data_IF_039013797011
#
_entry.id   IF_039013797011
#
_cell.length_a   1.000
_cell.length_b   1.000
_cell.length_c   1.000
_cell.angle_alpha   90.00
_cell.angle_beta   90.00
_cell.angle_gamma   90.00
#
_symmetry.space_group_name_H-M   'P 1'
#
loop_
_entity.id
_entity.type
_entity.pdbx_description
1 polymer ?
#
# COMPACT_ATOMS: atom_id res chain seq x y z
N UNK A 1 4.40 -54.95 -24.15
CA UNK A 1 4.03 -55.89 -22.97
C UNK A 1 2.95 -55.16 -22.10
N UNK A 2 2.20 -56.16 -21.23
CA UNK A 2 1.05 -55.64 -21.49
C UNK A 2 0.22 -54.28 -20.39
N UNK A 3 -0.93 -54.00 -21.52
CA UNK A 3 -1.86 -52.80 -20.96
C UNK A 3 -2.64 -53.32 -19.41
N UNK A 4 -2.51 -52.02 -18.78
CA UNK A 4 -3.75 -51.85 -17.54
C UNK A 4 -4.24 -50.80 -17.41
N UNK A 5 -5.32 -50.70 -18.19
CA UNK A 5 -6.58 -49.98 -18.24
C UNK A 5 -7.28 -49.53 -16.45
N UNK A 6 -7.23 -48.60 -15.79
CA UNK A 6 -7.83 -48.53 -14.75
C UNK A 6 -9.40 -47.98 -15.06
N UNK A 7 -10.55 -48.84 -14.70
CA UNK A 7 -11.71 -48.00 -14.87
C UNK A 7 -11.79 -47.30 -13.61
N UNK A 8 -12.08 -46.02 -14.35
CA UNK A 8 -13.25 -44.59 -13.23
C UNK A 8 -14.19 -44.71 -13.08
N UNK A 9 -14.83 -44.85 -11.95
CA UNK A 9 -16.28 -44.87 -11.61
C UNK A 9 -16.71 -43.68 -11.62
N UNK A 10 -17.64 -43.51 -12.54
CA UNK A 10 -18.42 -41.90 -12.21
C UNK A 10 -19.97 -42.37 -11.19
N UNK A 11 -19.29 -41.60 -9.81
CA UNK A 11 -20.72 -41.73 -9.10
C UNK A 11 -21.36 -40.12 -9.30
N UNK A 12 -22.44 -39.94 -9.65
CA UNK A 12 -23.42 -39.16 -9.97
C UNK A 12 -23.89 -39.04 -8.57
N UNK A 13 -23.49 -37.51 -7.49
CA UNK A 13 -24.47 -37.50 -6.50
C UNK A 13 -25.16 -36.11 -6.90
N UNK A 14 -26.27 -36.50 -6.62
CA UNK A 14 -27.29 -34.92 -7.62
C UNK A 14 -27.85 -34.69 -5.77
N UNK A 15 -27.04 -33.43 -5.57
CA UNK A 15 -27.59 -32.96 -4.04
C UNK A 15 -28.34 -31.96 -4.22
N UNK A 16 -29.84 -32.19 -3.89
CA UNK A 16 -30.65 -30.80 -4.16
C UNK A 16 -30.49 -30.08 -3.11
N UNK A 17 -30.09 -28.67 -3.11
CA UNK A 17 -29.99 -27.45 -2.27
C UNK A 17 -31.27 -27.11 -2.48
N UNK A 18 -32.13 -26.52 -1.48
CA UNK A 18 -33.08 -25.96 -1.08
C UNK A 18 -32.82 -24.34 -0.91
N UNK A 19 -32.42 -23.54 -1.85
CA UNK A 19 -32.24 -21.86 -1.97
C UNK A 19 -33.18 -21.14 -0.95
N UNK A 20 -33.32 -20.83 0.39
CA UNK A 20 -33.81 -20.08 1.30
C UNK A 20 -33.52 -18.41 0.60
N UNK A 21 -34.39 -18.04 -0.12
CA UNK A 21 -33.84 -16.56 -0.49
C UNK A 21 -34.53 -15.60 0.56
N UNK A 22 -33.47 -15.38 1.72
CA UNK A 22 -33.67 -13.75 2.35
C UNK A 22 -33.22 -12.91 1.35
N UNK A 23 -34.65 -12.33 1.32
CA UNK A 23 -34.45 -10.62 0.70
C UNK A 23 -33.82 -9.78 1.28
N UNK A 24 -32.69 -9.92 1.54
CA UNK A 24 -32.21 -8.91 2.40
C UNK A 24 -32.12 -7.88 1.23
N UNK A 25 -32.77 -6.08 1.68
CA UNK A 25 -32.65 -5.65 1.14
C UNK A 25 -31.34 -5.08 0.50
N UNK A 26 -30.81 -5.05 -0.50
CA UNK A 26 -29.55 -4.64 -0.65
C UNK A 26 -29.61 -3.81 -1.48
N UNK A 27 -29.35 -2.30 -0.21
CA UNK A 27 -29.04 -1.31 -0.84
C UNK A 27 -27.72 -1.32 -1.63
N UNK A 28 -27.38 -1.30 -2.58
CA UNK A 28 -26.91 -0.76 -3.82
C UNK A 28 -25.60 0.32 -3.22
N UNK A 29 -24.63 0.28 -2.87
CA UNK A 29 -24.05 1.71 -2.37
C UNK A 29 -24.09 2.10 -3.78
N UNK A 30 -23.98 3.39 -3.60
CA UNK A 30 -24.11 4.62 -4.90
C UNK A 30 -22.52 4.05 -4.76
N UNK A 31 -22.15 4.45 -6.96
CA UNK A 31 -21.26 4.57 -7.00
C UNK A 31 -20.10 5.65 -6.27
N UNK A 32 -19.45 5.43 -6.01
CA UNK A 32 -18.68 6.21 -5.15
C UNK A 32 -17.75 7.25 -6.01
N UNK A 33 -17.71 8.42 -6.13
CA UNK A 33 -17.58 9.49 -7.16
C UNK A 33 -16.18 9.46 -6.76
N UNK A 34 -15.56 9.56 -8.05
CA UNK A 34 -13.95 9.33 -8.23
C UNK A 34 -13.37 10.79 -7.38
N UNK A 35 -12.57 10.10 -6.61
CA UNK A 35 -11.47 10.96 -5.32
C UNK A 35 -10.82 12.31 -6.84
N UNK A 36 -10.93 13.73 -6.36
CA UNK A 36 -10.50 14.36 -6.98
C UNK A 36 -9.05 14.44 -7.14
N UNK A 37 -8.35 14.55 -8.40
CA UNK A 37 -7.03 14.53 -8.55
C UNK A 37 -5.91 15.24 -7.71
N UNK A 38 -5.37 15.52 -7.30
CA UNK A 38 -4.26 16.43 -6.43
C UNK A 38 -3.17 16.97 -7.65
N UNK A 39 -3.08 18.35 -7.41
CA UNK A 39 -1.94 18.90 -8.40
C UNK A 39 -0.36 18.42 -7.49
N UNK A 40 0.37 18.26 -8.47
CA UNK A 40 1.87 18.10 -7.83
C UNK A 40 2.20 18.60 -6.43
N UNK A 41 1.93 20.05 -6.09
CA UNK A 41 2.27 20.30 -4.86
C UNK A 41 1.49 19.95 -3.89
N UNK A 42 0.35 19.52 -3.93
CA UNK A 42 -0.35 19.01 -3.09
C UNK A 42 -0.26 17.45 -2.53
N UNK A 43 0.50 16.78 -3.46
CA UNK A 43 1.08 15.24 -3.06
C UNK A 43 1.69 15.13 -2.11
N UNK A 44 2.57 16.40 -1.68
CA UNK A 44 3.62 16.08 -0.55
C UNK A 44 3.13 16.94 0.34
N UNK A 45 2.67 16.70 0.80
CA UNK A 45 1.82 17.57 2.12
C UNK A 45 3.20 18.10 3.28
N UNK A 46 3.33 19.27 3.75
CA UNK A 46 4.51 19.80 4.62
C UNK A 46 4.83 18.45 5.76
N UNK A 47 4.22 18.33 6.23
CA UNK A 47 3.79 17.28 7.61
C UNK A 47 3.40 15.70 7.00
N UNK A 48 3.79 14.54 7.00
CA UNK A 48 3.18 13.06 6.83
C UNK A 48 2.46 13.15 8.58
N UNK A 49 1.13 12.40 8.24
CA UNK A 49 0.17 12.39 9.37
C UNK A 49 0.94 11.12 10.37
N UNK A 50 0.64 11.04 11.86
CA UNK A 50 1.13 9.79 12.41
C UNK A 50 1.04 8.37 11.15
N UNK A 51 2.16 7.63 11.14
CA UNK A 51 1.95 6.96 10.15
C UNK A 51 2.29 5.27 11.57
N UNK A 52 1.79 5.80 12.69
CA UNK A 52 1.96 4.73 13.71
C UNK A 52 0.67 4.20 14.29
N UNK A 53 -0.62 3.65 13.91
CA UNK A 53 -1.25 3.48 14.59
C UNK A 53 -1.07 2.02 14.84
N UNK A 54 -0.16 1.96 16.05
CA UNK A 54 -0.14 0.21 16.91
C UNK A 54 -1.24 -0.35 16.94
N UNK A 55 -1.41 -1.43 17.10
CA UNK A 55 -2.49 -2.16 17.91
C UNK A 55 -2.28 -1.87 19.22
N UNK A 56 -3.62 -2.10 19.92
CA UNK A 56 -3.83 -1.79 21.31
C UNK A 56 -2.67 -2.48 22.09
N UNK A 57 -1.78 -3.65 21.47
CA UNK A 57 -1.12 -4.87 22.19
C UNK A 57 0.36 -4.36 21.54
N UNK A 58 0.49 -3.69 21.10
CA UNK A 58 1.87 -2.51 20.14
C UNK A 58 2.23 -3.60 19.49
N UNK A 59 1.56 -4.52 18.69
CA UNK A 59 1.80 -4.86 16.82
C UNK A 59 1.72 -4.21 16.32
N UNK A 60 2.20 -4.59 14.92
CA UNK A 60 1.98 -3.78 13.44
C UNK A 60 1.08 -5.11 12.41
N UNK A 61 -0.34 -4.43 12.31
CA UNK A 61 -0.81 -5.69 11.24
C UNK A 61 0.19 -5.35 9.94
N UNK A 62 0.43 -6.82 9.94
CA UNK A 62 1.00 -6.89 8.36
C UNK A 62 -0.36 -6.79 7.15
N UNK A 63 -0.11 -6.39 5.97
CA UNK A 63 -1.29 -6.81 4.93
C UNK A 63 -1.65 -8.32 4.79
N UNK A 64 -2.76 -8.31 4.57
CA UNK A 64 -2.95 -9.78 4.13
C UNK A 64 -2.87 -10.40 2.93
N UNK A 65 -2.33 -9.78 1.80
CA UNK A 65 -1.56 -9.85 0.58
C UNK A 65 -0.83 -9.05 0.16
N UNK A 66 -0.22 -9.38 -0.95
CA UNK A 66 0.82 -8.15 -1.69
C UNK A 66 -0.34 -7.39 -2.42
N UNK A 67 0.05 -6.13 -2.85
CA UNK A 67 -0.39 -5.24 -3.74
C UNK A 67 -0.66 -5.19 -4.80
N UNK A 68 -1.88 -5.14 -5.67
CA UNK A 68 -2.26 -5.25 -6.70
C UNK A 68 -2.34 -4.14 -7.79
N UNK A 69 -1.58 -3.55 -7.63
CA UNK A 69 -1.58 -1.40 -8.79
C UNK A 69 -1.75 -2.20 -10.17
N UNK A 70 -2.87 -1.17 -10.71
CA UNK A 70 -2.54 -0.99 -12.21
C UNK A 70 -1.31 -0.10 -12.35
N UNK A 71 -1.05 -0.63 -13.64
CA UNK A 71 0.41 0.36 -13.97
C UNK A 71 0.59 1.50 -14.40
N UNK A 72 1.17 2.49 -13.59
CA UNK A 72 1.43 3.77 -13.28
C UNK A 72 1.56 4.68 -14.78
N UNK A 73 0.92 5.42 -14.72
CA UNK A 73 1.01 6.99 -15.67
C UNK A 73 1.96 7.98 -15.23
N UNK A 74 2.11 8.23 -14.44
CA UNK A 74 2.84 8.90 -13.61
C UNK A 74 2.91 8.66 -12.17
N UNK A 75 4.18 9.15 -11.72
CA UNK A 75 4.99 9.11 -10.27
C UNK A 75 5.67 9.64 -9.68
N UNK A 76 5.79 10.31 -8.39
CA UNK A 76 6.21 11.41 -7.77
C UNK A 76 7.27 10.96 -6.23
N UNK A 77 8.29 11.18 -6.08
CA UNK A 77 8.82 11.07 -4.75
C UNK A 77 8.65 12.35 -3.80
N UNK A 78 8.73 11.75 -2.49
CA UNK A 78 8.50 13.06 -1.59
C UNK A 78 9.56 12.54 -0.28
N UNK A 79 10.42 13.16 -0.26
CA UNK A 79 11.68 12.69 1.12
C UNK A 79 10.83 13.39 2.32
N UNK A 80 11.21 12.57 3.10
CA UNK A 80 10.92 13.48 4.37
C UNK A 80 11.85 12.98 5.82
N UNK A 81 12.64 14.13 6.44
CA UNK A 81 13.56 13.74 7.13
C UNK A 81 12.91 14.53 8.75
N UNK A 82 13.40 13.81 9.85
CA UNK A 82 13.33 14.16 11.13
C UNK A 82 14.26 14.91 11.78
N UNK A 83 13.48 16.26 11.87
CA UNK A 83 14.31 17.23 12.47
C UNK A 83 14.82 16.80 13.60
N UNK A 84 16.23 16.70 14.14
CA UNK A 84 17.07 16.66 14.91
C UNK A 84 16.23 17.49 16.63
N UNK A 85 15.74 18.23 16.57
CA UNK A 85 15.15 19.54 17.49
C UNK A 85 13.44 19.08 17.06
N UNK A 86 12.90 18.81 18.33
CA UNK A 86 11.09 18.83 18.60
C UNK A 86 11.00 20.35 17.93
N UNK A 87 10.04 20.80 17.44
CA UNK A 87 9.55 22.11 17.16
C UNK A 87 8.55 22.18 18.57
N UNK A 88 7.25 22.84 18.51
CA UNK A 88 6.28 23.17 19.54
C UNK A 88 5.19 22.16 19.09
N UNK A 89 5.06 21.50 18.27
CA UNK A 89 4.22 20.34 17.55
C UNK A 89 5.26 18.79 17.50
N UNK A 90 6.21 18.81 18.40
CA UNK A 90 6.19 17.75 18.62
C UNK A 90 8.12 17.44 17.32
N UNK A 91 8.09 15.96 17.48
CA UNK A 91 8.42 15.71 16.56
C UNK A 91 7.71 14.67 15.10
N UNK A 92 7.88 15.11 14.33
CA UNK A 92 6.82 14.93 12.59
C UNK A 92 8.15 14.65 11.46
N UNK A 93 8.00 13.71 10.62
CA UNK A 93 8.24 13.69 9.44
C UNK A 93 8.16 15.22 8.50
N UNK A 94 9.03 16.30 8.04
CA UNK A 94 9.03 17.49 7.57
C UNK A 94 9.45 16.76 5.83
N UNK A 95 8.66 17.61 5.12
CA UNK A 95 9.31 16.70 3.93
C UNK A 95 10.54 17.90 3.84
N UNK A 96 11.46 17.23 3.29
CA UNK A 96 12.67 17.76 2.34
C UNK A 96 12.42 18.34 1.04
N UNK A 97 12.65 19.61 0.67
CA UNK A 97 12.93 19.97 -0.40
C UNK A 97 11.31 19.91 -1.10
N UNK A 98 11.22 19.47 -2.52
CA UNK A 98 9.97 19.34 -3.32
C UNK A 98 9.40 18.01 -3.78
N UNK A 99 8.10 17.85 -3.99
CA UNK A 99 8.13 16.43 -5.77
C UNK A 99 8.98 16.35 -6.27
N UNK A 100 8.91 15.11 -6.18
CA UNK A 100 10.50 14.79 -7.41
C UNK A 100 9.45 13.92 -8.12
N UNK A 101 9.53 14.36 -9.59
CA UNK A 101 8.37 13.46 -10.60
C UNK A 101 9.41 12.19 -11.31
N UNK A 102 9.52 11.50 -11.11
CA UNK A 102 9.96 10.21 -11.66
C UNK A 102 9.71 9.92 -13.23
N UNK A 103 10.98 10.02 -14.24
CA UNK A 103 11.19 9.54 -15.81
C UNK A 103 10.08 8.68 -16.06
N UNK A 104 9.13 8.64 -16.85
CA UNK A 104 8.49 7.43 -17.80
C UNK A 104 9.61 6.17 -17.99
N UNK A 105 10.25 6.42 -17.74
CA UNK A 105 11.12 5.12 -18.06
C UNK A 105 11.18 3.87 -16.90
N UNK A 106 11.04 4.89 -15.50
CA UNK A 106 11.16 4.37 -13.92
C UNK A 106 9.63 3.87 -14.11
N UNK A 107 8.95 4.15 -14.22
CA UNK A 107 7.58 3.83 -14.20
C UNK A 107 7.34 2.23 -13.92
N UNK A 108 7.80 1.21 -15.40
CA UNK A 108 7.80 -0.09 -15.28
C UNK A 108 8.23 -0.86 -13.64
N UNK A 109 9.61 -0.29 -13.46
CA UNK A 109 10.25 -0.63 -12.13
C UNK A 109 9.49 -0.24 -10.80
N UNK A 110 8.83 0.96 -10.55
CA UNK A 110 7.96 0.98 -10.11
C UNK A 110 6.97 0.04 -9.62
N UNK A 111 5.89 0.43 -10.51
CA UNK A 111 5.29 -1.11 -10.42
C UNK A 111 5.73 -2.38 -10.14
N UNK A 112 6.82 -3.16 -10.60
CA UNK A 112 7.58 -4.03 -10.04
C UNK A 112 8.15 -4.17 -8.84
N UNK A 113 8.96 -2.76 -8.47
CA UNK A 113 9.12 -2.70 -6.82
C UNK A 113 7.75 -2.81 -6.24
N UNK A 114 6.97 -2.16 -6.23
CA UNK A 114 5.45 -2.27 -5.55
C UNK A 114 4.56 -4.04 -5.53
N UNK A 115 4.52 -3.84 -6.59
CA UNK A 115 3.74 -5.19 -6.98
C UNK A 115 4.96 -6.58 -5.78
N UNK A 116 6.36 -6.48 -5.98
CA UNK A 116 6.85 -7.41 -5.16
C UNK A 116 6.85 -7.26 -4.07
N UNK A 117 6.34 -5.78 -2.63
CA UNK A 117 6.32 -5.97 -1.73
C UNK A 117 4.97 -7.49 -0.97
N UNK A 118 5.50 -7.92 0.19
CA UNK A 118 4.95 -8.86 0.38
C UNK A 118 4.71 -8.49 2.05
N UNK A 119 3.27 -9.11 2.77
CA UNK A 119 3.26 -9.18 3.89
C UNK A 119 4.42 -9.07 4.86
N UNK A 120 4.38 -8.09 5.59
CA UNK A 120 5.18 -7.91 7.25
C UNK A 120 5.07 -9.61 7.88
N UNK A 121 6.38 -9.95 8.33
CA UNK A 121 6.11 -11.27 9.32
C UNK A 121 5.75 -10.97 10.29
N UNK A 122 4.69 -11.87 10.70
CA UNK A 122 4.47 -11.11 12.16
C UNK A 122 5.32 -11.24 13.29
N UNK A 123 5.62 -10.28 14.75
CA UNK A 123 6.75 -10.25 15.29
C UNK A 123 8.06 -10.18 14.96
N UNK A 124 8.18 -9.24 13.21
CA UNK A 124 9.34 -8.94 13.35
C UNK A 124 9.93 -7.92 13.94
N UNK A 125 11.38 -7.84 14.72
CA UNK A 125 11.47 -7.27 15.29
C UNK A 125 11.89 -5.33 14.44
N UNK A 126 10.95 -4.31 15.45
CA UNK A 126 11.80 -2.96 14.74
C UNK A 126 12.71 -2.16 15.84
N UNK A 127 13.71 -1.90 15.27
CA UNK A 127 14.24 -0.49 16.31
C UNK A 127 13.11 0.28 16.69
N UNK A 128 13.79 0.87 17.26
CA UNK A 128 13.07 2.24 17.65
C UNK A 128 14.06 3.63 17.08
N UNK A 129 14.46 2.86 16.13
CA UNK A 129 15.37 4.16 15.34
C UNK A 129 14.80 4.70 14.27
N UNK A 130 15.10 6.10 14.43
CA UNK A 130 14.48 6.86 13.44
C UNK A 130 15.11 7.02 12.00
N UNK A 131 14.64 7.28 10.93
CA UNK A 131 14.90 7.64 9.49
C UNK A 131 14.46 7.91 8.67
N UNK A 132 14.83 8.11 7.25
CA UNK A 132 13.96 8.87 6.13
C UNK A 132 12.67 8.25 6.24
N UNK A 133 11.83 8.85 5.76
CA UNK A 133 10.66 8.48 5.28
C UNK A 133 10.39 8.83 3.63
N UNK A 134 9.88 8.01 3.14
CA UNK A 134 9.50 8.50 1.54
C UNK A 134 8.28 8.17 1.48
N UNK A 135 7.39 9.43 0.70
CA UNK A 135 6.52 9.30 -0.12
C UNK A 135 6.19 8.87 -1.07
N UNK A 136 5.64 7.84 -1.73
CA UNK A 136 5.86 7.65 -3.84
C UNK A 136 4.19 7.73 -3.86
N UNK A 137 3.93 8.66 -4.60
CA UNK A 137 2.88 8.32 -5.08
C UNK A 137 2.88 7.96 -6.47
N UNK A 138 2.21 7.30 -7.14
CA UNK A 138 1.71 7.00 -8.32
C UNK A 138 0.08 7.04 -8.78
N UNK A 139 0.26 7.44 -9.86
CA UNK A 139 -1.19 7.64 -10.98
C UNK A 139 -1.28 6.59 -11.49
N UNK A 140 -2.78 6.12 -11.80
CA UNK A 140 -2.72 5.08 -13.22
C UNK A 140 -3.97 5.82 -13.92
N UNK A 141 -3.74 7.23 -13.72
CA UNK A 141 -4.45 7.98 -15.07
C UNK A 141 -6.19 7.92 -14.25
N UNK A 142 -6.59 7.42 -13.23
CA UNK A 142 -7.80 7.07 -12.65
C UNK A 142 -8.31 7.37 -11.02
N UNK A 143 -6.59 7.61 -10.51
CA UNK A 143 -6.80 7.29 -9.09
C UNK A 143 -5.21 7.30 -8.57
N UNK A 144 -5.38 8.27 -7.67
CA UNK A 144 -3.73 8.37 -7.00
C UNK A 144 -2.99 7.27 -5.78
N UNK A 145 -2.36 6.77 -5.29
CA UNK A 145 -1.69 6.23 -4.43
C UNK A 145 -0.77 6.32 -3.92
N UNK A 146 -1.02 6.68 -2.39
CA UNK A 146 0.40 7.27 -1.72
C UNK A 146 0.90 5.72 -1.25
N UNK A 147 2.12 5.20 -1.29
CA UNK A 147 2.96 4.38 -0.77
C UNK A 147 3.76 4.98 -0.24
N UNK A 148 3.63 4.84 1.44
CA UNK A 148 4.14 5.27 2.48
C UNK A 148 6.01 4.21 2.51
N UNK A 149 7.28 4.39 2.70
CA UNK A 149 8.05 4.00 2.65
C UNK A 149 9.00 4.30 3.95
N UNK A 150 9.27 3.57 5.03
CA UNK A 150 9.87 4.06 5.99
C UNK A 150 11.33 3.07 5.40
N UNK A 151 12.49 3.32 5.66
CA UNK A 151 13.61 3.18 5.50
C UNK A 151 14.52 2.70 6.95
N UNK A 152 13.45 3.17 7.55
CA UNK A 152 14.28 2.47 9.08
C UNK A 152 13.26 1.94 10.12
N UNK A 153 13.74 1.47 10.93
CA UNK A 153 13.01 0.49 12.14
C UNK A 153 12.47 -0.80 11.26
N UNK A 154 11.18 -1.01 10.90
CA UNK A 154 10.79 -2.33 10.61
C UNK A 154 11.06 -2.09 9.01
N UNK A 155 11.45 -1.41 8.03
CA UNK A 155 11.52 -1.05 6.93
C UNK A 155 10.00 -1.49 5.95
N UNK A 156 9.29 -0.87 7.18
CA UNK A 156 7.80 -1.08 6.49
C UNK A 156 7.52 -0.19 5.05
N UNK A 157 6.32 -0.15 4.25
CA UNK A 157 5.98 0.06 3.22
C UNK A 157 4.07 -0.22 3.69
N UNK A 158 3.47 0.80 3.40
CA UNK A 158 1.86 1.51 3.12
C UNK A 158 1.51 1.88 2.93
N UNK A 159 0.46 1.22 1.93
CA UNK A 159 -0.43 1.94 0.54
C UNK A 159 -1.69 2.66 1.37
N UNK A 160 -1.63 3.82 0.94
CA UNK A 160 -2.87 4.47 1.54
C UNK A 160 -3.71 5.60 0.34
N UNK A 161 -4.92 5.52 0.10
CA UNK A 161 -5.89 6.37 -0.53
C UNK A 161 -5.53 8.50 -0.18
N UNK A 162 -5.29 9.02 -1.51
CA UNK A 162 -4.85 10.24 -1.08
C UNK A 162 -6.10 11.20 -0.87
N UNK A 163 -6.34 12.58 -0.18
CA UNK A 163 -4.95 13.03 0.45
C UNK A 163 -4.45 12.86 1.73
N UNK A 164 -3.11 12.67 1.78
CA UNK A 164 -2.52 12.21 3.17
C UNK A 164 -2.69 13.63 3.77
N UNK A 165 -3.24 13.19 5.68
CA UNK A 165 -3.99 13.94 6.40
C UNK A 165 -5.59 13.16 7.31
N UNK A 166 -6.05 12.00 6.34
CA UNK A 166 -7.31 11.32 6.93
C UNK A 166 -7.13 9.90 7.57
N UNK A 167 -7.80 9.45 7.72
CA UNK A 167 -7.43 7.97 8.60
C UNK A 167 -6.70 7.13 7.13
N UNK A 168 -5.79 6.76 7.95
CA UNK A 168 -4.85 6.50 6.81
C UNK A 168 -5.49 4.81 6.26
N UNK A 169 -6.11 4.49 5.29
CA UNK A 169 -7.32 3.43 4.45
C UNK A 169 -6.63 2.87 2.96
N UNK A 170 -6.02 2.13 2.84
CA UNK A 170 -6.74 1.69 1.37
C UNK A 170 -7.60 1.31 0.99
N UNK A 171 -8.49 1.61 0.46
CA UNK A 171 -10.14 2.08 -0.15
C UNK A 171 -9.97 1.33 -1.20
N UNK A 172 -9.07 2.16 -2.26
CA UNK A 172 -8.73 1.94 -3.58
C UNK A 172 -8.64 0.25 -4.08
N UNK A 173 -8.79 0.40 -5.61
CA UNK A 173 -8.65 -1.20 -5.98
C UNK A 173 -7.23 -1.47 -5.95
N UNK A 174 -6.69 -2.53 -5.73
CA UNK A 174 -5.35 -2.83 -5.73
C UNK A 174 -4.63 -2.34 -4.70
N UNK A 175 -5.20 -1.93 -3.91
CA UNK A 175 -4.14 -1.25 -2.50
C UNK A 175 -4.53 -2.55 -1.76
N UNK A 176 -3.62 -2.10 -0.70
CA UNK A 176 -3.93 -3.51 0.81
C UNK A 176 -4.07 -2.60 1.89
N UNK A 177 -4.64 -3.06 2.73
CA UNK A 177 -4.88 -2.43 4.14
C UNK A 177 -3.39 -2.95 5.14
N UNK A 178 -2.39 -2.31 5.76
CA UNK A 178 -1.38 -2.87 6.77
C UNK A 178 0.03 -2.95 6.42
N UNK A 179 0.64 -3.57 7.08
CA UNK A 179 2.19 -3.43 6.60
C UNK A 179 2.81 -4.42 5.63
N UNK A 180 3.40 -4.11 4.70
CA UNK A 180 4.62 -5.19 4.14
C UNK A 180 5.90 -5.01 3.94
N UNK A 181 7.17 -5.57 3.68
CA UNK A 181 7.82 -5.60 3.57
C UNK A 181 8.12 -4.88 1.88
N UNK A 182 9.09 -3.89 2.21
CA UNK A 182 9.54 -3.42 0.57
C UNK A 182 10.96 -3.30 0.19
N UNK A 183 12.15 -4.29 0.91
CA UNK A 183 13.32 -3.58 0.88
C UNK A 183 14.06 -2.87 -0.29
N UNK A 184 13.61 -4.02 -1.43
CA UNK A 184 14.15 -2.92 -2.89
C UNK A 184 13.75 -1.92 -3.20
N UNK A 185 12.41 -1.12 -2.68
CA UNK A 185 11.77 -0.61 -3.13
C UNK A 185 12.44 0.91 -2.34
N UNK A 186 12.20 0.39 -0.99
CA UNK A 186 12.96 1.53 -0.17
C UNK A 186 14.79 2.11 -0.38
N UNK A 187 15.26 0.80 -1.19
CA UNK A 187 16.92 1.01 -1.75
C UNK A 187 16.69 2.17 -2.67
N UNK A 188 15.62 1.68 -3.85
CA UNK A 188 15.59 2.48 -4.77
C UNK A 188 15.07 3.56 -5.04
N UNK A 189 14.45 4.30 -3.82
CA UNK A 189 13.73 5.44 -3.16
C UNK A 189 15.44 6.63 -2.84
N UNK A 190 16.13 5.87 -2.23
CA UNK A 190 17.31 6.67 -1.72
C UNK A 190 18.29 6.99 -3.22
N UNK A 191 18.20 6.26 -4.00
CA UNK A 191 18.80 6.55 -5.18
C UNK A 191 18.48 7.28 -6.11
N UNK A 192 16.88 7.48 -5.98
CA UNK A 192 16.26 8.64 -7.28
C UNK A 192 15.64 10.21 -6.04
N UNK A 193 16.60 9.81 -4.94
CA UNK A 193 16.45 11.70 -4.20
C UNK A 193 18.34 11.87 -3.97
#
# INVERSE_FOLDING_TARGET
MLRRLIPVQLALVSLLLATSACAAGGRNPAPATPAARLAPDELCPPKVPDLMPTNSDGTIPAAPVSPALRPSTAAWVCHYSLPMSSSEDGFFWQLDGQAETLPAAELGRVDELIGSAVPLSPGTPCTADAGPLYVLVVDDGQQQTAVIVEDFGCRRTQLNDLPLGGELAATSEGSVNGNLAAPELARQLREWV
#
